data_IF_558734143115
#
_entry.id   IF_558734143115
#
_cell.length_a   1.000
_cell.length_b   1.000
_cell.length_c   1.000
_cell.angle_alpha   90.00
_cell.angle_beta   90.00
_cell.angle_gamma   90.00
#
_symmetry.space_group_name_H-M   'P 1'
#
loop_
_entity.id
_entity.type
_entity.pdbx_description
1 polymer ?
#
# COMPACT_ATOMS: atom_id res chain seq x y z
N UNK A 1 -0.96 49.20 -4.83
CA UNK A 1 -1.26 47.92 -5.39
C UNK A 1 -0.80 46.59 -3.99
N UNK A 2 -2.16 46.35 -3.13
CA UNK A 2 -1.20 46.32 -1.95
C UNK A 2 -1.22 44.63 -1.52
N UNK A 3 0.09 44.29 -1.71
CA UNK A 3 0.60 43.66 -0.67
C UNK A 3 0.39 42.14 0.45
N UNK A 4 -1.59 41.32 -0.31
CA UNK A 4 -1.95 40.76 0.21
C UNK A 4 -1.83 38.86 0.25
N UNK A 5 -0.46 38.88 -0.66
CA UNK A 5 0.13 37.47 -0.87
C UNK A 5 0.75 36.40 0.35
N UNK A 6 0.91 37.23 1.83
CA UNK A 6 1.28 36.96 3.00
C UNK A 6 0.38 37.10 4.49
N UNK A 7 -0.91 35.81 4.82
CA UNK A 7 -1.20 35.84 5.80
C UNK A 7 -2.00 34.50 6.39
N UNK A 8 -2.06 33.77 5.52
CA UNK A 8 -2.48 32.50 5.92
C UNK A 8 -2.39 31.10 5.81
N UNK A 9 -1.29 30.99 5.94
CA UNK A 9 -0.30 29.32 5.20
C UNK A 9 0.49 28.66 6.42
N UNK A 10 0.11 29.07 7.41
CA UNK A 10 -0.03 28.14 8.93
C UNK A 10 -0.20 27.43 8.67
N UNK A 11 0.22 25.68 8.74
CA UNK A 11 -0.18 24.50 8.75
C UNK A 11 -0.71 24.53 10.32
N UNK A 12 -2.02 24.16 10.94
CA UNK A 12 -2.88 24.31 12.29
C UNK A 12 -1.68 23.47 12.84
N UNK A 13 -0.88 23.62 14.07
CA UNK A 13 -0.49 22.94 15.35
C UNK A 13 -0.52 21.85 15.08
N UNK A 14 -1.91 21.54 15.14
CA UNK A 14 -2.69 19.66 14.86
C UNK A 14 -2.47 18.86 14.12
N UNK A 15 -1.79 20.01 12.75
CA UNK A 15 -1.55 19.36 11.26
C UNK A 15 0.09 18.60 12.19
N UNK A 16 0.82 19.23 12.23
CA UNK A 16 2.36 18.95 12.81
C UNK A 16 1.90 17.74 14.04
N UNK A 17 1.25 17.87 14.66
CA UNK A 17 1.17 16.99 15.98
C UNK A 17 0.56 15.60 14.98
N UNK A 18 -0.17 15.25 14.39
CA UNK A 18 -0.90 14.36 13.53
C UNK A 18 0.50 13.67 12.64
N UNK A 19 1.07 14.77 12.28
CA UNK A 19 2.03 14.03 11.32
C UNK A 19 3.37 13.66 12.25
N UNK A 20 3.92 14.38 13.27
CA UNK A 20 4.64 14.02 14.29
C UNK A 20 4.52 12.13 14.50
N UNK A 21 2.88 12.32 14.98
CA UNK A 21 2.17 10.85 15.50
C UNK A 21 2.19 9.80 14.37
N UNK A 22 2.21 10.24 13.21
CA UNK A 22 2.36 8.81 11.97
C UNK A 22 3.64 8.34 11.98
N UNK A 23 4.77 9.50 11.95
CA UNK A 23 5.94 8.99 11.95
C UNK A 23 6.08 7.91 13.25
N UNK A 24 5.89 8.49 14.60
CA UNK A 24 6.43 8.19 15.37
C UNK A 24 5.72 6.44 15.60
N UNK A 25 4.47 6.40 15.23
CA UNK A 25 3.91 5.19 15.32
C UNK A 25 4.67 4.09 14.16
N UNK A 26 4.29 4.82 12.90
CA UNK A 26 5.64 3.88 11.98
C UNK A 26 7.12 3.47 12.43
N UNK A 27 7.63 4.72 13.08
CA UNK A 27 9.07 4.13 13.95
C UNK A 27 8.53 3.27 14.84
N UNK A 28 7.70 3.57 15.40
CA UNK A 28 7.67 2.66 16.60
C UNK A 28 7.24 1.28 16.44
N UNK A 29 6.23 0.86 15.43
CA UNK A 29 6.24 -0.68 14.69
C UNK A 29 7.54 -0.90 14.23
N UNK A 30 7.89 -0.37 13.53
CA UNK A 30 9.37 -0.84 12.95
C UNK A 30 10.41 -0.76 13.98
N UNK A 31 10.51 -0.60 14.83
CA UNK A 31 11.69 -1.04 16.09
C UNK A 31 11.20 -1.64 16.61
N UNK A 32 9.76 -1.86 17.03
CA UNK A 32 9.32 -2.94 17.91
C UNK A 32 9.62 -4.20 17.12
N UNK A 33 9.60 -4.05 15.73
CA UNK A 33 9.34 -5.29 15.01
C UNK A 33 10.89 -5.95 15.06
N UNK A 34 12.18 -4.84 14.71
CA UNK A 34 13.54 -5.39 15.19
C UNK A 34 13.91 -5.46 15.95
N UNK A 35 13.30 -5.30 17.14
CA UNK A 35 13.82 -5.56 18.44
C UNK A 35 13.38 -6.95 18.68
N UNK A 36 11.81 -7.31 18.55
CA UNK A 36 11.39 -8.51 18.75
C UNK A 36 11.85 -9.74 17.82
N UNK A 37 12.19 -9.66 16.65
CA UNK A 37 12.76 -10.20 15.62
C UNK A 37 14.88 -10.43 15.47
N UNK A 38 15.41 -9.42 16.68
CA UNK A 38 16.35 -10.04 16.25
C UNK A 38 17.14 -11.13 17.55
N UNK A 39 15.80 -11.45 18.11
CA UNK A 39 16.02 -13.22 18.47
C UNK A 39 15.69 -14.48 17.47
N UNK A 40 15.59 -13.94 16.42
CA UNK A 40 15.02 -15.57 15.61
C UNK A 40 15.74 -15.01 13.96
N UNK A 41 17.33 -15.13 14.05
CA UNK A 41 17.97 -14.48 12.85
C UNK A 41 17.87 -15.69 11.88
N UNK A 42 16.69 -15.98 10.96
CA UNK A 42 16.76 -16.51 9.11
C UNK A 42 16.56 -15.49 8.90
N UNK A 43 17.25 -14.81 7.91
CA UNK A 43 16.70 -13.93 6.48
C UNK A 43 15.60 -14.94 5.80
N UNK A 44 15.62 -16.05 5.64
CA UNK A 44 13.85 -17.33 5.40
C UNK A 44 12.94 -16.58 6.31
N UNK A 45 12.89 -16.43 7.57
CA UNK A 45 11.64 -16.20 8.56
C UNK A 45 11.12 -14.87 8.50
N UNK A 46 12.26 -13.93 8.02
CA UNK A 46 12.00 -12.42 7.46
C UNK A 46 11.35 -12.55 6.06
N UNK A 47 11.69 -12.94 4.99
CA UNK A 47 11.18 -12.80 3.92
C UNK A 47 9.89 -13.58 3.88
N UNK A 48 9.96 -14.67 4.67
CA UNK A 48 9.24 -15.54 3.67
C UNK A 48 7.61 -15.18 5.37
N UNK A 49 7.91 -14.57 5.86
CA UNK A 49 6.56 -14.55 7.10
C UNK A 49 6.66 -15.34 7.84
N UNK A 50 7.90 -16.37 8.01
CA UNK A 50 7.59 -17.73 9.35
C UNK A 50 6.71 -18.30 8.44
N UNK A 51 5.91 -18.72 7.46
CA UNK A 51 5.04 -19.60 6.57
C UNK A 51 3.50 -19.53 7.27
N UNK A 52 3.36 -18.35 8.08
CA UNK A 52 2.10 -18.85 8.27
C UNK A 52 1.29 -17.13 8.93
N UNK A 53 2.04 -15.80 7.43
CA UNK A 53 0.97 -15.17 7.70
C UNK A 53 0.08 -15.68 7.18
N UNK A 54 -1.32 -15.26 7.97
CA UNK A 54 -2.60 -15.77 7.77
C UNK A 54 -2.87 -14.65 5.94
N UNK A 55 -3.75 -15.34 5.98
CA UNK A 55 -4.21 -14.74 4.45
C UNK A 55 -4.86 -13.15 4.24
N UNK A 56 -5.38 -13.33 5.74
CA UNK A 56 -6.10 -11.97 5.64
C UNK A 56 -4.83 -10.74 5.60
N UNK A 57 -3.84 -10.65 6.20
CA UNK A 57 -2.50 -9.57 6.49
C UNK A 57 -1.96 -9.23 5.07
N UNK A 58 -1.92 -10.91 4.45
CA UNK A 58 -0.76 -10.84 3.05
C UNK A 58 -1.88 -10.04 1.68
N UNK A 59 -3.14 -10.21 2.25
CA UNK A 59 -4.02 -9.26 1.13
C UNK A 59 -4.41 -8.27 1.36
N UNK A 60 -4.33 -7.97 2.82
CA UNK A 60 -3.89 -6.10 3.29
C UNK A 60 -2.57 -5.72 2.78
N UNK A 61 -1.45 -6.37 2.86
CA UNK A 61 -0.50 -5.77 2.39
C UNK A 61 -0.05 -5.40 0.79
N UNK A 62 -0.72 -6.43 0.04
CA UNK A 62 -1.13 -6.64 -1.26
C UNK A 62 -1.46 -5.13 -1.85
N UNK A 63 -3.09 -5.29 -1.46
CA UNK A 63 -3.58 -3.89 -1.72
C UNK A 63 -3.19 -2.32 -1.07
N UNK A 64 -2.75 -2.57 -0.08
CA UNK A 64 -1.48 -1.25 0.08
C UNK A 64 -0.66 -1.41 -0.38
N UNK A 65 0.57 -1.93 -1.20
CA UNK A 65 1.21 -2.30 -2.07
C UNK A 65 0.48 -1.58 -3.49
N UNK A 66 -0.29 -1.98 -4.27
CA UNK A 66 -0.67 -1.45 -5.21
C UNK A 66 -1.39 -0.15 -5.02
N UNK A 67 -1.61 -0.53 -3.92
CA UNK A 67 -2.14 1.73 -3.54
C UNK A 67 -1.17 2.83 -3.34
N UNK A 68 -1.04 3.62 -4.78
CA UNK A 68 0.02 4.66 -4.69
C UNK A 68 -0.91 6.50 -4.65
N UNK A 69 -0.29 7.43 -4.14
CA UNK A 69 -0.76 8.41 -3.72
C UNK A 69 -1.35 8.76 -5.77
N UNK A 70 -0.93 8.85 -6.67
CA UNK A 70 -1.42 9.01 -8.11
C UNK A 70 -2.51 8.43 -7.96
N UNK A 71 -3.35 6.93 -7.54
CA UNK A 71 -4.64 6.95 -7.46
C UNK A 71 -5.57 7.62 -7.16
N UNK A 72 -5.06 8.03 -5.59
CA UNK A 72 -5.64 8.95 -4.33
C UNK A 72 -6.06 10.28 -5.13
N UNK A 73 -5.06 10.85 -5.83
CA UNK A 73 -5.11 11.87 -6.25
C UNK A 73 -6.04 12.46 -7.89
N UNK A 74 -5.64 10.96 -8.56
CA UNK A 74 -5.64 10.82 -9.98
C UNK A 74 -7.15 10.74 -10.18
N UNK A 75 -7.83 9.53 -9.46
CA UNK A 75 -9.08 8.96 -9.68
C UNK A 75 -10.13 10.44 -9.35
N UNK A 76 -10.09 10.45 -8.59
CA UNK A 76 -10.93 11.95 -8.71
C UNK A 76 -10.75 13.53 -9.50
N UNK A 77 -9.81 13.24 -9.79
CA UNK A 77 -9.56 14.43 -10.89
C UNK A 77 -9.81 13.52 -12.22
N UNK A 78 -9.79 12.58 -12.50
CA UNK A 78 -9.83 12.06 -13.98
C UNK A 78 -12.05 11.93 -13.48
N UNK A 79 -12.20 11.19 -12.42
CA UNK A 79 -13.94 11.40 -12.45
C UNK A 79 -14.50 12.59 -12.54
N UNK A 80 -13.83 13.88 -12.27
CA UNK A 80 -13.88 15.39 -12.72
C UNK A 80 -14.35 15.66 -13.69
N UNK A 81 -13.71 15.06 -14.60
CA UNK A 81 -12.71 15.75 -16.15
C UNK A 81 -13.53 14.59 -17.06
N UNK A 82 -13.81 13.64 -16.95
CA UNK A 82 -14.51 12.49 -17.86
C UNK A 82 -15.35 12.28 -17.45
N UNK A 83 -16.27 11.75 -16.53
CA UNK A 83 -17.26 11.65 -15.73
C UNK A 83 -18.00 10.29 -15.88
N UNK A 84 -18.35 10.39 -17.19
CA UNK A 84 -19.16 8.96 -17.41
C UNK A 84 -18.17 7.79 -18.07
N UNK A 85 -17.13 8.27 -18.67
CA UNK A 85 -15.94 7.53 -19.13
C UNK A 85 -15.19 6.70 -17.81
N UNK A 86 -15.00 7.39 -16.58
CA UNK A 86 -14.15 6.58 -15.33
C UNK A 86 -15.33 5.16 -15.01
N UNK A 87 -16.59 5.22 -15.48
CA UNK A 87 -17.10 4.17 -15.29
C UNK A 87 -16.95 2.71 -15.55
N UNK A 88 -16.84 2.89 -17.01
CA UNK A 88 -15.51 1.78 -17.63
C UNK A 88 -14.33 1.44 -17.39
N UNK A 89 -13.55 2.22 -16.87
CA UNK A 89 -12.53 2.31 -16.04
C UNK A 89 -12.77 1.34 -14.67
N UNK A 90 -13.70 1.72 -13.70
CA UNK A 90 -13.97 0.77 -12.48
C UNK A 90 -14.50 -1.14 -12.87
N UNK A 91 -15.05 -0.47 -14.16
CA UNK A 91 -15.72 -1.79 -14.59
C UNK A 91 -14.63 -2.24 -14.91
N UNK A 92 -13.97 -2.24 -15.67
CA UNK A 92 -12.42 -2.66 -16.36
C UNK A 92 -11.78 -3.38 -14.70
N UNK A 93 -11.56 -2.36 -14.27
CA UNK A 93 -10.50 -2.87 -13.39
C UNK A 93 -11.43 -3.88 -12.04
N UNK A 94 -12.57 -3.96 -11.90
CA UNK A 94 -13.72 -5.02 -11.26
C UNK A 94 -13.17 -6.46 -11.39
N UNK A 95 -13.96 -6.50 -13.53
CA UNK A 95 -13.45 -7.61 -13.94
C UNK A 95 -12.17 -7.86 -13.92
N UNK A 96 -11.06 -7.19 -14.44
CA UNK A 96 -9.37 -7.64 -14.06
C UNK A 96 -9.51 -8.23 -13.01
N UNK A 97 -9.83 -7.22 -11.51
CA UNK A 97 -9.45 -8.55 -10.52
C UNK A 97 -10.32 -9.74 -10.18
N UNK A 98 -11.24 -9.86 -10.89
CA UNK A 98 -12.14 -11.24 -10.47
C UNK A 98 -11.38 -12.15 -11.90
N UNK A 99 -10.42 -11.81 -12.87
CA UNK A 99 -9.51 -12.98 -13.52
C UNK A 99 -8.55 -13.30 -12.92
N UNK A 100 -7.33 -11.67 -12.13
CA UNK A 100 -6.68 -12.13 -11.25
C UNK A 100 -6.79 -13.37 -10.06
N UNK A 101 -8.25 -13.08 -9.58
CA UNK A 101 -8.33 -14.22 -8.47
C UNK A 101 -8.67 -15.43 -8.91
N UNK A 102 -9.13 -15.44 -10.48
CA UNK A 102 -9.45 -16.78 -10.75
C UNK A 102 -8.80 -17.21 -11.49
N UNK A 103 -7.89 -16.59 -12.37
CA UNK A 103 -6.71 -17.08 -13.28
C UNK A 103 -5.10 -17.11 -12.68
N UNK A 104 -5.36 -16.55 -12.49
CA UNK A 104 -3.80 -15.94 -11.25
C UNK A 104 -3.39 -16.58 -10.09
N UNK A 105 -4.15 -16.65 -9.31
CA UNK A 105 -3.98 -17.31 -8.15
C UNK A 105 -3.67 -18.42 -8.20
N UNK A 106 -4.34 -19.75 -9.30
CA UNK A 106 -4.16 -21.24 -9.24
C UNK A 106 -3.27 -21.22 -10.04
N UNK A 107 -2.52 -20.43 -11.35
CA UNK A 107 -1.18 -20.57 -12.09
C UNK A 107 -0.19 -20.42 -10.69
N UNK A 108 -0.15 -19.26 -10.14
CA UNK A 108 1.11 -19.15 -9.03
C UNK A 108 1.17 -20.04 -7.67
N UNK A 109 -0.23 -20.55 -7.21
CA UNK A 109 -0.40 -21.31 -6.30
C UNK A 109 0.36 -22.36 -6.36
N UNK A 110 0.56 -23.39 -7.07
CA UNK A 110 1.23 -24.47 -7.03
C UNK A 110 2.83 -24.25 -7.52
N UNK A 111 3.57 -23.24 -7.66
CA UNK A 111 4.43 -22.99 -8.20
C UNK A 111 5.59 -23.08 -6.92
N UNK A 112 4.74 -22.59 -6.05
CA UNK A 112 5.78 -22.55 -4.60
C UNK A 112 7.19 -21.38 -4.48
N UNK A 113 7.21 -20.92 -5.73
CA UNK A 113 8.35 -20.05 -5.94
C UNK A 113 8.36 -18.50 -4.93
N UNK A 114 9.54 -19.12 -3.95
CA UNK A 114 9.35 -17.02 -3.19
C UNK A 114 9.87 -16.31 -3.71
N UNK A 115 10.20 -16.27 -4.93
CA UNK A 115 10.62 -14.81 -5.74
C UNK A 115 10.48 -15.34 -7.63
N UNK A 116 10.01 -14.19 -8.07
CA UNK A 116 9.89 -14.87 -9.81
C UNK A 116 11.70 -14.71 -10.28
N UNK A 117 12.55 -14.90 -9.34
CA UNK A 117 13.56 -15.15 -10.06
C UNK A 117 14.47 -16.08 -9.16
N UNK A 118 13.96 -17.20 -8.92
CA UNK A 118 14.61 -18.68 -8.28
C UNK A 118 15.08 -19.42 -9.68
N UNK A 119 16.30 -18.94 -10.14
CA UNK A 119 17.70 -19.15 -11.04
C UNK A 119 17.87 -20.62 -10.22
N UNK A 120 17.49 -21.58 -10.63
CA UNK A 120 18.25 -22.80 -10.47
C UNK A 120 19.89 -23.23 -10.77
#
# INVERSE_FOLDING_TARGET
MDGSVDSQRHLHVWDYVVFAISIAVSLGIGIFYAFMSSRKNSIEEYLMGGRSMGFLPTAVSLVVSFQSAVTMLGVPAEAYLHGAQYVWFALGLGISMLLVVNIGVPMFYPLRITSAYEVK
#
